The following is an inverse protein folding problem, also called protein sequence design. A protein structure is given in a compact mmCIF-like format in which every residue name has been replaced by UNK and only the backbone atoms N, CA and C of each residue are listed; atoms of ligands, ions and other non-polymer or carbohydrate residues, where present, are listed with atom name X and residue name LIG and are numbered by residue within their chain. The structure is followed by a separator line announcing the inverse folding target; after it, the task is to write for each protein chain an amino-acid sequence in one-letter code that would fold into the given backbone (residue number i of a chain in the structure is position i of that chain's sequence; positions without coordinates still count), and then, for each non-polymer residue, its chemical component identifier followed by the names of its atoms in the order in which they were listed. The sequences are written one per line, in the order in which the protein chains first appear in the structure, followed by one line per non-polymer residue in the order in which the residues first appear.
data_IF_705995236696
#
_entry.id   IF_705995236696
#
_cell.length_a   1.000
_cell.length_b   1.000
_cell.length_c   1.000
_cell.angle_alpha   90.00
_cell.angle_beta   90.00
_cell.angle_gamma   90.00
#
_symmetry.space_group_name_H-M   'P 1'
#
loop_
_entity.id
_entity.type
_entity.pdbx_description
1 polymer ?
#
# COMPACT_ATOMS: atom_id res chain seq x y z
N UNK A 1 9.73 -54.15 43.46
CA UNK A 1 11.22 -52.98 43.43
C UNK A 1 10.40 -52.10 42.49
N UNK A 2 10.38 -50.77 43.46
CA UNK A 2 10.38 -49.33 42.49
C UNK A 2 10.17 -48.58 43.47
N UNK A 3 11.33 -48.13 44.35
CA UNK A 3 11.04 -46.44 44.86
C UNK A 3 11.43 -45.72 44.58
N UNK A 4 10.51 -45.09 43.99
CA UNK A 4 10.96 -43.78 43.36
C UNK A 4 9.78 -42.59 42.99
N UNK A 5 8.92 -42.48 44.17
CA UNK A 5 8.01 -41.53 44.64
C UNK A 5 8.56 -40.36 45.50
N UNK A 6 9.55 -39.36 44.66
CA UNK A 6 10.21 -38.23 45.44
C UNK A 6 8.72 -36.94 45.21
N UNK A 7 8.25 -37.17 46.60
CA UNK A 7 6.96 -35.63 46.77
C UNK A 7 7.72 -34.28 46.65
N UNK A 8 7.00 -33.91 45.38
CA UNK A 8 7.64 -32.46 44.54
C UNK A 8 6.87 -31.71 45.22
N UNK A 9 7.59 -30.93 46.25
CA UNK A 9 6.89 -30.00 47.11
C UNK A 9 6.18 -28.66 45.65
N UNK A 10 5.00 -28.72 46.16
CA UNK A 10 3.92 -27.78 45.57
C UNK A 10 4.67 -26.61 45.30
N UNK A 11 5.13 -26.08 46.23
CA UNK A 11 6.38 -24.69 46.15
C UNK A 11 6.87 -24.78 45.07
N UNK A 12 7.73 -25.42 45.07
CA UNK A 12 8.74 -26.09 43.73
C UNK A 12 8.35 -25.67 42.12
N UNK A 13 7.50 -26.50 42.13
CA UNK A 13 6.63 -26.82 40.81
C UNK A 13 5.91 -25.20 40.69
N UNK A 14 5.30 -24.49 41.27
CA UNK A 14 4.83 -22.98 41.46
C UNK A 14 5.64 -22.47 40.66
N UNK A 15 6.95 -22.54 41.64
CA UNK A 15 7.96 -21.90 40.79
C UNK A 15 8.84 -21.85 39.41
N UNK A 16 8.57 -23.06 39.28
CA UNK A 16 9.49 -23.73 38.09
C UNK A 16 8.09 -23.60 36.79
N UNK A 17 7.05 -23.25 37.37
CA UNK A 17 5.86 -22.56 35.98
C UNK A 17 6.33 -21.21 36.16
N UNK A 18 6.06 -20.70 37.16
CA UNK A 18 6.30 -19.21 36.84
C UNK A 18 7.73 -18.61 35.95
N UNK A 19 8.65 -19.52 36.43
CA UNK A 19 9.73 -18.88 35.35
C UNK A 19 9.93 -19.41 33.69
N UNK A 20 9.41 -20.47 33.55
CA UNK A 20 8.68 -20.71 32.43
C UNK A 20 7.97 -20.13 31.65
N UNK A 21 6.75 -19.91 32.65
CA UNK A 21 5.81 -18.81 31.71
C UNK A 21 6.77 -17.19 31.41
N UNK A 22 7.55 -16.54 32.39
CA UNK A 22 8.34 -15.59 32.35
C UNK A 22 9.14 -15.62 31.09
N UNK A 23 9.62 -16.81 30.75
CA UNK A 23 10.73 -17.66 29.83
C UNK A 23 9.51 -16.87 28.13
N UNK A 24 8.70 -17.71 28.40
CA UNK A 24 7.63 -17.55 27.14
C UNK A 24 7.54 -15.59 26.71
N UNK A 25 7.39 -15.43 27.51
CA UNK A 25 6.77 -13.99 27.44
C UNK A 25 8.12 -13.01 26.57
N UNK A 26 9.24 -13.57 27.04
CA UNK A 26 10.16 -12.80 26.25
C UNK A 26 10.61 -13.57 24.85
N UNK A 27 10.02 -14.56 24.16
CA UNK A 27 9.53 -14.73 22.97
C UNK A 27 8.78 -14.31 22.16
N UNK A 28 7.74 -13.67 23.11
CA UNK A 28 6.41 -12.99 21.99
C UNK A 28 6.95 -12.01 21.43
N UNK A 29 6.37 -11.69 20.21
CA UNK A 29 6.99 -10.58 19.67
C UNK A 29 5.83 -9.40 19.90
N UNK A 30 6.82 -8.41 20.56
CA UNK A 30 5.59 -7.24 20.99
C UNK A 30 5.33 -6.06 20.11
N UNK A 31 4.21 -7.04 19.11
CA UNK A 31 4.13 -6.02 17.85
C UNK A 31 2.83 -5.11 18.30
N UNK A 32 2.94 -4.17 19.29
CA UNK A 32 1.87 -3.26 19.55
C UNK A 32 2.11 -1.81 18.55
N UNK A 33 2.97 -1.59 18.15
CA UNK A 33 3.42 -0.69 16.85
C UNK A 33 2.27 -0.63 15.83
N UNK A 34 2.19 -2.02 15.20
CA UNK A 34 1.82 -1.48 13.72
C UNK A 34 0.70 -1.32 13.22
N UNK A 35 -0.82 -1.57 13.76
CA UNK A 35 -2.10 -1.61 13.36
C UNK A 35 -2.69 -0.25 13.51
N UNK A 36 -1.93 0.72 15.11
CA UNK A 36 -2.79 1.57 14.96
C UNK A 36 -1.86 2.85 13.77
N UNK A 37 -0.81 2.52 13.16
CA UNK A 37 -0.48 3.08 12.07
C UNK A 37 -1.47 2.95 10.84
N UNK A 38 -1.59 1.90 10.85
CA UNK A 38 -2.72 1.13 9.41
C UNK A 38 -3.78 2.61 9.15
N UNK A 39 -4.35 3.02 10.42
CA UNK A 39 -5.95 3.88 10.11
C UNK A 39 -5.17 5.34 9.64
N UNK A 40 -4.33 5.98 9.34
CA UNK A 40 -3.91 7.16 8.82
C UNK A 40 -2.60 6.88 7.65
N UNK A 41 -2.13 5.59 7.28
CA UNK A 41 -1.35 5.52 5.85
C UNK A 41 -1.85 5.86 4.83
N UNK A 42 -0.76 5.99 4.18
CA UNK A 42 -0.42 6.54 2.52
C UNK A 42 0.37 5.44 2.30
N UNK A 43 0.01 4.86 1.20
CA UNK A 43 0.58 3.65 0.42
C UNK A 43 0.98 4.33 -1.31
N UNK A 44 2.00 4.54 -0.96
CA UNK A 44 3.01 4.66 -2.42
C UNK A 44 3.37 3.86 -3.39
N UNK A 45 3.31 3.59 -4.23
CA UNK A 45 3.89 3.02 -5.41
C UNK A 45 4.18 3.51 -6.74
N UNK A 46 5.57 3.48 -6.78
CA UNK A 46 6.64 3.70 -8.12
C UNK A 46 6.21 2.71 -9.36
N UNK A 47 5.55 3.09 -10.58
CA UNK A 47 5.15 2.44 -11.02
C UNK A 47 6.75 2.31 -12.60
N UNK A 48 7.12 1.48 -12.41
CA UNK A 48 8.21 1.08 -13.24
C UNK A 48 8.10 1.48 -15.12
N UNK A 49 8.18 2.64 -15.06
CA UNK A 49 7.77 2.99 -16.94
C UNK A 49 9.10 3.57 -17.27
N UNK A 50 10.45 3.15 -17.09
CA UNK A 50 11.95 3.43 -17.87
C UNK A 50 12.05 4.90 -17.35
N UNK A 51 11.99 5.68 -19.07
CA UNK A 51 12.49 6.29 -19.00
C UNK A 51 11.05 7.56 -18.22
N UNK A 52 10.77 8.61 -17.44
CA UNK A 52 10.04 9.52 -16.89
C UNK A 52 9.30 8.83 -15.15
N UNK A 53 8.31 9.37 -15.03
CA UNK A 53 7.80 9.43 -13.78
C UNK A 53 6.62 8.45 -14.29
N UNK A 54 5.67 7.72 -12.66
CA UNK A 54 4.35 7.49 -12.75
C UNK A 54 4.32 7.09 -11.33
N UNK A 55 3.75 7.54 -10.55
CA UNK A 55 3.48 6.81 -9.26
C UNK A 55 1.87 6.52 -8.73
N UNK A 56 1.37 5.96 -8.44
CA UNK A 56 0.20 5.80 -7.17
C UNK A 56 0.55 5.83 -6.37
N UNK A 57 -0.60 6.60 -5.35
CA UNK A 57 -0.89 6.93 -3.91
C UNK A 57 -2.13 6.15 -3.60
N UNK A 58 -1.99 6.01 -2.69
CA UNK A 58 -3.28 5.56 -1.74
C UNK A 58 -3.81 5.82 -0.68
N UNK A 59 -4.43 6.04 0.30
CA UNK A 59 -4.86 6.55 1.63
C UNK A 59 -5.30 5.07 1.93
N UNK A 60 -5.75 5.12 3.39
CA UNK A 60 -6.23 4.49 4.12
C UNK A 60 -8.16 4.54 3.95
N UNK A 61 -8.26 6.14 3.70
CA UNK A 61 -9.73 6.16 2.88
C UNK A 61 -9.86 5.79 1.89
N UNK A 62 -9.12 5.04 1.13
CA UNK A 62 -9.41 4.82 -0.33
C UNK A 62 -9.28 5.32 -1.44
N UNK A 63 -8.96 6.77 -1.53
CA UNK A 63 -8.53 7.63 -2.39
C UNK A 63 -7.56 7.33 -3.00
N UNK A 64 -7.65 7.13 -4.34
CA UNK A 64 -6.60 6.81 -5.54
C UNK A 64 -6.21 7.79 -6.27
N UNK A 65 -4.39 8.08 -6.49
CA UNK A 65 -4.29 9.49 -6.58
C UNK A 65 -3.25 9.11 -7.77
N UNK A 66 -3.01 9.06 -8.72
CA UNK A 66 -2.18 9.22 -9.86
C UNK A 66 -1.32 10.35 -10.02
N UNK A 67 -0.09 10.50 -10.39
CA UNK A 67 1.10 11.15 -10.70
C UNK A 67 2.21 11.00 -11.46
N UNK A 68 1.54 11.20 -12.78
CA UNK A 68 2.09 11.17 -14.09
C UNK A 68 2.02 9.52 -14.31
N UNK A 69 2.07 9.39 -15.67
CA UNK A 69 1.63 8.04 -16.62
C UNK A 69 2.85 7.40 -17.19
N UNK A 70 3.79 8.42 -17.09
CA UNK A 70 5.18 7.79 -17.98
C UNK A 70 4.96 7.99 -19.39
N UNK A 71 5.94 7.73 -20.23
CA UNK A 71 5.59 7.59 -22.00
C UNK A 71 4.37 6.81 -22.50
N UNK A 72 4.03 7.06 -23.78
CA UNK A 72 3.42 5.97 -24.30
C UNK A 72 3.36 4.96 -24.04
N UNK A 73 4.15 4.52 -24.55
CA UNK A 73 5.17 3.52 -24.75
C UNK A 73 4.42 1.99 -23.69
N UNK A 74 4.26 2.90 -22.09
CA UNK A 74 4.24 1.76 -21.28
C UNK A 74 2.59 1.72 -21.18
N UNK A 75 2.08 3.27 -21.44
CA UNK A 75 0.46 3.08 -21.03
C UNK A 75 -0.24 2.04 -20.57
N UNK A 76 0.03 0.91 -21.61
CA UNK A 76 -0.67 -0.37 -21.08
C UNK A 76 -0.02 -1.48 -19.39
N UNK A 77 1.11 -1.34 -19.59
CA UNK A 77 1.57 -1.91 -18.44
C UNK A 77 1.18 -0.72 -17.30
N UNK A 78 1.25 0.70 -17.31
CA UNK A 78 0.55 1.38 -16.28
C UNK A 78 -0.69 0.59 -15.81
N UNK A 79 -1.28 0.61 -17.06
CA UNK A 79 -3.06 0.29 -16.88
C UNK A 79 -3.14 -0.88 -16.54
N UNK A 80 -2.44 -2.06 -16.33
CA UNK A 80 -1.97 -3.63 -15.70
C UNK A 80 -1.71 -2.91 -14.56
N UNK A 81 -0.96 -2.93 -14.35
CA UNK A 81 -0.74 -2.23 -12.51
C UNK A 81 -2.20 -1.54 -12.11
N UNK A 82 -2.12 -0.85 -12.09
CA UNK A 82 -3.68 -0.20 -11.72
C UNK A 82 -4.74 -1.59 -11.17
N UNK A 83 -4.51 -2.43 -12.55
CA UNK A 83 -5.72 -3.09 -12.46
C UNK A 83 -5.80 -4.49 -11.19
N UNK A 84 -4.11 -5.05 -10.96
CA UNK A 84 -3.43 -6.09 -10.45
C UNK A 84 -3.50 -5.20 -8.61
N UNK A 85 -3.68 -3.53 -8.45
CA UNK A 85 -3.96 -2.99 -7.47
C UNK A 85 -5.10 -2.91 -7.07
N UNK A 86 -6.33 -3.35 -7.91
CA UNK A 86 -7.78 -2.89 -7.59
C UNK A 86 -8.01 -1.62 -7.88
N UNK A 87 -7.80 -0.70 -8.35
CA UNK A 87 -8.17 0.51 -8.90
C UNK A 87 -9.44 0.54 -10.03
N UNK A 88 -10.16 0.84 -9.75
CA UNK A 88 -11.27 1.10 -10.63
C UNK A 88 -11.62 2.89 -10.99
N UNK A 89 -11.15 3.50 -9.90
CA UNK A 89 -10.99 4.78 -9.85
C UNK A 89 -9.82 5.62 -9.71
N UNK A 90 -9.73 6.93 -10.38
CA UNK A 90 -8.83 7.60 -10.09
C UNK A 90 -9.43 9.12 -9.37
N UNK A 91 -9.10 9.03 -7.79
CA UNK A 91 -10.05 10.16 -7.77
C UNK A 91 -9.33 11.98 -8.09
N UNK A 92 -8.24 11.65 -8.29
CA UNK A 92 -6.89 12.71 -8.80
C UNK A 92 -6.25 12.16 -9.56
N UNK A 93 -5.62 12.94 -10.73
CA UNK A 93 -4.84 12.52 -11.53
C UNK A 93 -3.76 13.81 -11.92
N UNK A 94 -2.30 13.91 -11.23
CA UNK A 94 -1.72 15.06 -11.72
C UNK A 94 -0.35 14.79 -12.31
N UNK A 95 -0.34 15.51 -13.69
CA UNK A 95 0.70 15.88 -13.91
C UNK A 95 1.64 16.81 -13.94
N UNK A 96 3.12 16.53 -13.32
CA UNK A 96 3.88 17.86 -13.24
C UNK A 96 4.26 18.64 -14.45
N UNK A 97 4.43 18.11 -15.66
CA UNK A 97 5.11 18.99 -16.41
C UNK A 97 4.48 18.11 -17.67
N UNK A 98 4.13 18.58 -19.04
CA UNK A 98 3.65 18.60 -20.15
C UNK A 98 4.81 17.56 -21.25
N UNK A 99 5.67 16.77 -20.60
CA UNK A 99 7.16 15.71 -21.28
C UNK A 99 6.39 14.57 -21.48
N UNK A 100 6.45 13.87 -22.26
CA UNK A 100 5.94 12.69 -23.25
C UNK A 100 5.93 11.66 -22.28
N UNK A 101 7.66 11.64 -21.69
CA UNK A 101 7.73 10.24 -20.81
C UNK A 101 6.80 11.12 -19.39
N UNK A 102 6.30 11.94 -19.24
CA UNK A 102 5.45 11.99 -18.17
C UNK A 102 4.25 11.82 -18.55
N UNK A 103 3.56 12.21 -19.23
CA UNK A 103 1.54 12.58 -19.57
C UNK A 103 1.29 11.60 -20.89
N UNK A 104 2.39 10.74 -21.39
CA UNK A 104 1.87 9.83 -22.40
C UNK A 104 1.56 8.66 -22.33
N UNK A 105 1.45 8.20 -21.11
CA UNK A 105 0.62 6.90 -20.66
C UNK A 105 -0.81 6.91 -20.34
N UNK A 106 -0.98 8.55 -20.29
CA UNK A 106 -2.97 9.18 -19.82
C UNK A 106 -3.58 8.87 -20.73
N UNK A 107 -3.29 8.76 -21.64
CA UNK A 107 -4.43 8.50 -22.86
C UNK A 107 -4.80 7.02 -22.65
N UNK A 108 -4.02 6.03 -22.62
CA UNK A 108 -5.01 4.54 -22.40
C UNK A 108 -5.25 4.51 -21.22
N UNK A 109 -4.99 5.36 -20.53
CA UNK A 109 -6.05 5.41 -18.86
C UNK A 109 -7.31 5.65 -19.18
N UNK A 110 -7.27 6.68 -20.02
CA UNK A 110 -9.03 7.41 -20.44
C UNK A 110 -9.59 6.57 -21.20
N UNK A 111 -9.31 6.06 -21.94
CA UNK A 111 -9.43 5.02 -23.14
C UNK A 111 -9.93 3.78 -22.58
N UNK A 112 -9.39 3.44 -21.02
CA UNK A 112 -10.20 2.12 -20.37
C UNK A 112 -11.17 2.49 -19.25
N UNK A 113 -11.56 1.81 -18.72
CA UNK A 113 -13.06 1.74 -18.01
C UNK A 113 -12.93 2.27 -16.19
N UNK A 114 -11.39 2.91 -16.23
CA UNK A 114 -11.21 3.66 -15.03
C UNK A 114 -12.01 5.06 -14.63
N UNK A 115 -12.76 5.06 -13.93
CA UNK A 115 -13.45 6.42 -13.94
C UNK A 115 -12.37 7.18 -13.05
N UNK A 116 -11.86 8.51 -13.70
CA UNK A 116 -11.34 9.82 -13.43
C UNK A 116 -11.93 10.77 -12.86
N UNK A 117 -11.58 10.89 -11.90
CA UNK A 117 -12.36 12.41 -11.40
C UNK A 117 -11.53 13.41 -11.61
N UNK A 118 -10.42 14.15 -10.79
CA UNK A 118 -9.52 15.51 -10.52
C UNK A 118 -8.63 15.48 -11.46
N UNK A 119 -8.38 16.32 -12.54
CA UNK A 119 -7.10 16.20 -13.22
C UNK A 119 -6.55 17.54 -13.12
N UNK A 120 -5.38 17.89 -12.60
CA UNK A 120 -4.47 18.86 -12.62
C UNK A 120 -3.01 18.71 -13.13
N UNK A 121 -2.73 19.44 -13.60
CA UNK A 121 -2.04 20.07 -14.82
C UNK A 121 -0.99 21.39 -14.50
N UNK A 122 0.55 21.58 -14.84
CA UNK A 122 0.61 22.64 -15.51
C UNK A 122 0.47 23.48 -16.80
N UNK A 123 -0.89 23.98 -16.23
CA UNK A 123 -1.40 25.31 -17.45
C UNK A 123 -2.11 24.32 -18.90
N UNK A 124 -2.83 23.42 -19.20
CA UNK A 124 -4.44 24.29 -19.50
C UNK A 124 -5.69 23.36 -18.80
N UNK A 125 -6.59 24.29 -17.87
CA UNK A 125 -7.86 23.95 -17.23
C UNK A 125 -9.14 23.37 -18.42
N UNK A 126 -8.83 22.40 -19.06
CA UNK A 126 -9.75 21.40 -19.61
C UNK A 126 -11.14 21.64 -19.10
N UNK A 127 -12.11 22.40 -18.65
CA UNK A 127 -13.17 22.12 -18.41
C UNK A 127 -13.88 21.16 -19.10
N UNK A 128 -14.22 20.11 -18.59
CA UNK A 128 -14.60 18.72 -18.68
C UNK A 128 -16.20 19.34 -19.03
N UNK A 129 -16.56 19.71 -20.02
CA UNK A 129 -18.23 20.10 -19.78
C UNK A 129 -18.66 18.86 -20.05
N UNK A 130 -19.54 18.44 -19.41
CA UNK A 130 -20.57 17.18 -19.70
C UNK A 130 -21.31 17.58 -21.11
N UNK A 131 -21.30 16.38 -21.87
CA UNK A 131 -21.89 16.12 -23.11
C UNK A 131 -23.85 16.71 -22.89
#
# INVERSE_FOLDING_TARGET
MNKYFHSCNPKRLICLAAVLISFIFLFVPQNEGVAAQAQNALFVTFIDVGQGDCSLLRTSNGTNILIDAGPTSTGQAVLSNLYDQGVSSLDVIIISHNHEDHIGGLLTIFQSEIQAGRFYTMEVIVQLQPA
#
